data_IF_934171504980
#
_entry.id   IF_934171504980
#
_cell.length_a   1.000
_cell.length_b   1.000
_cell.length_c   1.000
_cell.angle_alpha   90.00
_cell.angle_beta   90.00
_cell.angle_gamma   90.00
#
_symmetry.space_group_name_H-M   'P 1'
#
loop_
_entity.id
_entity.type
_entity.pdbx_description
1 polymer ?
#
# COMPACT_ATOMS: atom_id res chain seq x y z
N UNK A 1 -4.31 -17.52 25.58
CA UNK A 1 -5.21 -18.36 25.46
C UNK A 1 -4.66 -19.55 25.06
N UNK A 2 -3.63 -19.96 24.29
CA UNK A 2 -3.36 -20.91 24.08
C UNK A 2 -2.95 -22.10 25.36
N UNK A 3 -2.25 -21.86 26.20
CA UNK A 3 -1.38 -22.33 27.02
C UNK A 3 -2.73 -23.20 28.45
N UNK A 4 -4.03 -22.51 28.39
CA UNK A 4 -5.38 -23.47 29.20
C UNK A 4 -5.55 -24.11 28.45
N UNK A 5 -5.67 -23.70 26.60
CA UNK A 5 -5.93 -25.14 25.61
C UNK A 5 -5.04 -26.17 25.27
N UNK A 6 -3.96 -26.16 25.84
CA UNK A 6 -3.23 -26.90 25.59
C UNK A 6 -2.16 -27.17 24.03
N UNK A 7 -2.60 -26.06 23.65
CA UNK A 7 -1.83 -25.33 22.31
C UNK A 7 -0.75 -24.99 22.39
N UNK A 8 0.49 -25.89 22.58
CA UNK A 8 1.87 -25.27 23.14
C UNK A 8 2.79 -25.37 21.70
N UNK A 9 2.12 -25.86 20.63
CA UNK A 9 2.58 -25.53 18.76
C UNK A 9 2.13 -24.34 18.37
N UNK A 10 1.24 -23.44 19.14
CA UNK A 10 0.89 -22.23 18.85
C UNK A 10 1.38 -21.46 18.75
N UNK A 11 1.87 -20.26 17.82
CA UNK A 11 2.75 -18.88 18.36
C UNK A 11 2.34 -17.97 17.25
N UNK A 12 2.73 -16.79 17.71
CA UNK A 12 2.69 -15.25 16.88
C UNK A 12 3.70 -15.20 16.00
N UNK A 13 4.75 -15.62 15.92
CA UNK A 13 6.00 -15.79 14.80
C UNK A 13 6.07 -16.84 13.74
N UNK A 14 6.32 -16.18 12.52
CA UNK A 14 6.52 -16.90 11.51
C UNK A 14 7.78 -17.73 11.51
N UNK A 15 8.99 -16.73 11.91
CA UNK A 15 10.34 -17.01 12.96
C UNK A 15 10.41 -18.06 13.28
N UNK A 16 9.17 -18.32 14.57
CA UNK A 16 9.39 -19.45 15.34
C UNK A 16 8.51 -20.67 15.09
N UNK A 17 7.31 -20.43 14.08
CA UNK A 17 6.80 -21.52 13.25
C UNK A 17 8.16 -22.53 12.54
N UNK A 18 8.82 -22.02 11.98
CA UNK A 18 10.14 -22.57 10.95
C UNK A 18 11.10 -23.37 11.77
N UNK A 19 10.89 -23.42 13.00
CA UNK A 19 11.70 -23.98 13.98
C UNK A 19 11.10 -25.56 14.54
N UNK A 20 9.94 -25.09 14.33
CA UNK A 20 9.36 -26.73 14.26
C UNK A 20 9.59 -27.94 13.28
N UNK A 21 9.87 -28.81 13.71
CA UNK A 21 10.39 -30.05 12.45
C UNK A 21 8.90 -30.09 11.68
N UNK A 22 7.88 -29.85 12.18
CA UNK A 22 6.57 -30.60 11.67
C UNK A 22 5.56 -29.08 10.99
N UNK A 23 6.43 -28.20 10.31
CA UNK A 23 6.16 -27.12 9.89
C UNK A 23 5.66 -27.48 8.11
N UNK A 24 4.59 -26.23 7.54
CA UNK A 24 4.25 -26.10 6.56
C UNK A 24 4.95 -25.39 5.73
N UNK A 25 5.32 -25.51 4.40
CA UNK A 25 6.13 -24.62 3.42
C UNK A 25 4.60 -23.78 2.61
N UNK A 26 5.02 -22.51 2.33
CA UNK A 26 4.34 -22.23 1.55
C UNK A 26 4.23 -22.06 -0.26
N UNK A 27 3.44 -22.32 -0.93
CA UNK A 27 3.18 -22.46 -2.42
C UNK A 27 2.03 -21.21 -2.94
N UNK A 28 3.08 -21.24 -4.19
CA UNK A 28 1.71 -20.33 -5.33
C UNK A 28 2.04 -21.13 -6.19
N UNK A 29 0.77 -21.03 -7.21
CA UNK A 29 0.79 -21.80 -8.58
C UNK A 29 1.49 -20.54 -9.56
N UNK A 30 2.74 -21.02 -10.47
CA UNK A 30 2.98 -20.22 -11.47
C UNK A 30 1.54 -20.62 -12.97
N UNK A 31 2.32 -19.86 -13.93
CA UNK A 31 1.62 -19.21 -15.02
C UNK A 31 1.00 -20.69 -15.32
N UNK A 32 1.95 -21.67 -15.38
CA UNK A 32 1.57 -23.15 -15.96
C UNK A 32 1.28 -24.20 -14.92
N UNK A 33 0.33 -23.72 -14.02
CA UNK A 33 -0.31 -24.13 -12.69
C UNK A 33 0.07 -25.15 -11.90
N UNK A 34 2.00 -25.26 -11.92
CA UNK A 34 3.00 -25.70 -11.08
C UNK A 34 2.94 -24.93 -9.93
N UNK A 35 2.85 -25.50 -8.41
CA UNK A 35 2.79 -25.06 -7.25
C UNK A 35 4.88 -25.02 -7.04
N UNK A 36 4.93 -24.02 -6.85
CA UNK A 36 6.13 -23.47 -6.33
C UNK A 36 6.61 -22.95 -5.16
N UNK A 37 7.21 -23.29 -4.08
CA UNK A 37 8.21 -23.34 -2.96
C UNK A 37 8.22 -21.64 -3.21
N UNK A 38 7.19 -20.61 -2.46
CA UNK A 38 7.65 -19.09 -1.74
C UNK A 38 8.63 -18.86 -0.62
N UNK A 39 9.25 -17.85 -0.49
CA UNK A 39 9.81 -17.56 0.77
C UNK A 39 8.81 -17.21 1.98
N UNK A 40 8.61 -17.55 3.15
CA UNK A 40 8.19 -16.83 4.34
C UNK A 40 8.19 -15.55 3.91
N UNK A 41 7.01 -14.70 4.21
CA UNK A 41 6.93 -13.49 4.68
C UNK A 41 6.93 -12.91 6.33
N UNK A 42 7.53 -12.42 7.00
CA UNK A 42 7.47 -12.01 8.44
C UNK A 42 6.05 -10.99 8.16
N UNK A 43 5.16 -10.87 8.97
CA UNK A 43 4.05 -10.87 9.36
C UNK A 43 3.71 -10.03 10.75
N UNK A 44 4.61 -10.05 11.51
CA UNK A 44 5.07 -9.20 12.60
C UNK A 44 4.70 -8.28 13.38
N UNK A 45 4.31 -7.75 12.00
CA UNK A 45 3.86 -5.48 12.28
C UNK A 45 2.30 -5.78 12.37
N UNK A 46 1.61 -7.05 11.69
CA UNK A 46 0.30 -7.18 11.34
C UNK A 46 0.02 -8.10 12.25
N UNK A 47 0.52 -8.17 13.37
CA UNK A 47 -0.13 -9.50 14.55
C UNK A 47 -1.27 -9.98 14.68
N UNK A 48 -1.83 -8.72 15.46
CA UNK A 48 -3.13 -9.30 16.01
C UNK A 48 -4.29 -9.37 14.63
N UNK A 49 -3.78 -9.11 13.45
CA UNK A 49 -4.58 -9.47 11.91
C UNK A 49 -4.24 -11.45 11.78
N UNK A 50 -3.13 -11.33 11.65
CA UNK A 50 -3.23 -12.56 10.71
C UNK A 50 -1.88 -13.64 11.50
N UNK A 51 -1.07 -13.05 12.27
CA UNK A 51 -0.07 -14.41 12.94
C UNK A 51 0.04 -15.37 13.74
N UNK A 52 -1.44 -15.96 13.76
CA UNK A 52 -1.15 -17.16 14.19
C UNK A 52 -0.69 -18.61 13.83
N UNK A 53 0.46 -18.85 13.77
CA UNK A 53 0.84 -20.31 13.67
C UNK A 53 -0.25 -21.51 14.32
N UNK A 54 -0.54 -22.53 13.87
CA UNK A 54 -1.37 -23.72 14.46
C UNK A 54 -0.95 -25.01 13.89
N UNK A 55 -1.57 -26.07 14.35
CA UNK A 55 -2.00 -27.16 13.13
C UNK A 55 -3.30 -27.72 13.90
N UNK A 56 -3.93 -27.88 12.67
CA UNK A 56 -5.75 -28.65 12.50
C UNK A 56 -6.00 -29.24 14.40
N UNK A 57 -4.65 -30.19 14.51
CA UNK A 57 -4.96 -30.74 16.09
C UNK A 57 -4.99 -29.91 17.29
N UNK A 58 -3.96 -28.32 17.29
CA UNK A 58 -4.17 -27.97 18.21
C UNK A 58 -5.44 -27.00 18.23
N UNK A 59 -6.13 -26.48 16.73
CA UNK A 59 -7.21 -25.70 16.65
C UNK A 59 -8.34 -26.54 17.02
N UNK A 60 -8.44 -27.56 17.05
CA UNK A 60 -9.34 -28.59 16.88
C UNK A 60 -10.14 -28.20 18.66
N UNK A 61 -8.91 -28.19 19.21
CA UNK A 61 -8.96 -27.66 20.71
C UNK A 61 -9.47 -26.92 21.19
N UNK A 62 -9.67 -25.62 20.37
CA UNK A 62 -10.08 -24.11 20.22
C UNK A 62 -11.27 -23.95 19.73
N UNK A 63 -11.66 -24.85 18.81
CA UNK A 63 -13.11 -25.09 18.07
C UNK A 63 -14.05 -25.96 19.46
N UNK A 64 -13.44 -26.57 19.74
CA UNK A 64 -14.17 -27.44 21.13
C UNK A 64 -14.30 -26.42 22.00
N UNK A 65 -13.25 -25.90 22.91
CA UNK A 65 -13.42 -24.54 23.65
C UNK A 65 -14.81 -23.91 23.12
N UNK A 66 -14.85 -22.87 22.00
CA UNK A 66 -16.01 -22.62 21.80
C UNK A 66 -17.22 -23.50 21.40
N UNK A 67 -17.45 -24.64 21.03
CA UNK A 67 -18.47 -25.09 21.37
C UNK A 67 -18.89 -25.40 22.65
N UNK A 68 -17.97 -25.25 23.71
CA UNK A 68 -18.38 -25.85 25.39
C UNK A 68 -18.62 -24.38 26.08
N UNK A 69 -18.99 -23.58 24.92
CA UNK A 69 -19.44 -21.97 25.45
C UNK A 69 -18.21 -21.33 26.36
N UNK A 70 -16.70 -21.44 25.87
CA UNK A 70 -16.00 -21.04 26.46
C UNK A 70 -15.18 -21.29 27.50
N UNK A 71 -15.41 -23.01 27.78
CA UNK A 71 -14.65 -23.45 29.11
C UNK A 71 -13.91 -24.86 28.92
N UNK A 72 -13.10 -24.93 29.51
CA UNK A 72 -11.66 -25.76 29.35
C UNK A 72 -11.56 -26.89 30.73
N UNK A 73 -11.37 -27.94 30.31
CA UNK A 73 -11.24 -28.47 31.76
C UNK A 73 -12.09 -28.42 33.30
N UNK A 74 -13.65 -27.85 33.01
CA UNK A 74 -14.66 -27.47 33.66
C UNK A 74 -14.41 -25.87 34.40
N UNK A 75 -13.24 -25.40 34.09
CA UNK A 75 -13.13 -24.26 34.16
C UNK A 75 -13.48 -23.11 32.27
N UNK A 76 -14.29 -21.75 33.11
CA UNK A 76 -14.60 -21.09 32.36
C UNK A 76 -13.78 -19.96 31.88
N UNK A 77 -12.96 -20.02 30.97
CA UNK A 77 -12.24 -18.80 30.23
C UNK A 77 -12.84 -17.31 30.12
N UNK A 78 -13.97 -17.43 29.45
CA UNK A 78 -14.83 -16.61 29.05
C UNK A 78 -16.43 -16.85 29.59
N UNK A 79 -17.26 -16.33 29.74
CA UNK A 79 -18.74 -16.30 29.93
C UNK A 79 -19.26 -16.88 28.35
N UNK A 80 -20.33 -17.67 28.61
CA UNK A 80 -21.25 -18.28 27.68
C UNK A 80 -21.57 -16.80 27.23
N UNK A 81 -22.26 -15.89 27.70
CA UNK A 81 -23.12 -14.91 27.17
C UNK A 81 -21.87 -13.91 26.59
N UNK A 82 -20.48 -13.78 26.81
CA UNK A 82 -20.02 -13.00 26.07
C UNK A 82 -19.33 -13.86 24.99
N UNK A 83 -19.25 -15.02 24.80
CA UNK A 83 -18.81 -15.44 23.46
C UNK A 83 -20.21 -16.10 22.53
N UNK A 84 -21.43 -15.89 22.81
CA UNK A 84 -22.61 -15.83 22.16
C UNK A 84 -22.38 -14.38 21.56
N UNK A 85 -21.90 -13.44 22.26
CA UNK A 85 -21.98 -11.84 21.51
C UNK A 85 -20.68 -12.14 20.46
N UNK A 86 -19.70 -12.31 20.97
CA UNK A 86 -18.74 -12.81 19.91
C UNK A 86 -19.27 -13.51 19.05
N UNK A 87 -20.11 -13.96 18.66
CA UNK A 87 -20.45 -14.97 17.35
C UNK A 87 -22.21 -14.29 16.99
N UNK A 88 -22.10 -13.38 17.63
CA UNK A 88 -23.89 -12.77 17.17
C UNK A 88 -23.89 -11.55 16.23
N UNK A 89 -23.69 -11.67 14.80
CA UNK A 89 -24.07 -10.95 13.65
C UNK A 89 -24.07 -8.97 14.22
N UNK A 90 -23.31 -8.29 13.99
CA UNK A 90 -23.40 -6.87 14.46
C UNK A 90 -23.59 -5.84 13.23
N UNK A 91 -23.41 -6.08 11.92
CA UNK A 91 -22.97 -5.66 10.62
C UNK A 91 -23.73 -6.54 9.68
N UNK A 92 -24.62 -6.52 8.78
CA UNK A 92 -24.85 -6.89 7.43
C UNK A 92 -23.89 -7.18 6.22
N UNK A 93 -23.65 -8.29 5.60
CA UNK A 93 -22.77 -8.51 5.22
C UNK A 93 -24.06 -8.31 3.46
N UNK A 94 -22.91 -7.51 2.15
CA UNK A 94 -23.74 -8.11 0.81
C UNK A 94 -24.10 -9.34 0.84
N UNK A 95 -25.05 -9.41 0.13
CA UNK A 95 -25.71 -11.11 -0.57
C UNK A 95 -24.42 -11.34 -1.72
N UNK A 96 -23.49 -11.96 -1.13
CA UNK A 96 -22.14 -12.61 -1.76
C UNK A 96 -22.84 -13.52 -2.32
N UNK A 97 -23.63 -14.72 -2.05
CA UNK A 97 -23.93 -15.74 -2.38
C UNK A 97 -24.58 -16.24 -3.73
N UNK A 98 -23.73 -17.43 -4.49
CA UNK A 98 -24.55 -17.81 -5.42
C UNK A 98 -25.28 -18.64 -5.79
N UNK A 99 -25.82 -19.40 -4.24
CA UNK A 99 -26.94 -20.35 -4.05
C UNK A 99 -27.75 -19.80 -2.68
N UNK A 100 -29.00 -20.35 -3.00
CA UNK A 100 -30.04 -19.69 -2.12
C UNK A 100 -30.24 -20.57 -0.99
N UNK A 101 -29.77 -21.76 -1.06
CA UNK A 101 -29.44 -22.73 0.42
C UNK A 101 -28.41 -22.64 1.28
N UNK A 102 -27.34 -21.36 0.79
CA UNK A 102 -26.47 -20.72 1.89
C UNK A 102 -26.63 -19.19 2.17
N UNK A 103 -27.19 -18.74 2.74
CA UNK A 103 -28.13 -17.55 3.33
C UNK A 103 -26.58 -16.39 4.33
N UNK A 104 -25.99 -15.44 3.61
CA UNK A 104 -25.08 -14.56 4.73
C UNK A 104 -26.18 -13.97 5.78
N UNK A 105 -26.16 -14.27 6.80
CA UNK A 105 -26.59 -13.34 7.81
C UNK A 105 -25.86 -11.71 7.97
N UNK A 106 -24.61 -11.98 8.53
CA UNK A 106 -24.14 -10.60 8.45
C UNK A 106 -22.44 -10.92 9.11
N UNK A 107 -21.58 -10.18 9.71
CA UNK A 107 -20.81 -9.88 10.34
C UNK A 107 -20.60 -10.09 11.76
N UNK A 108 -19.88 -10.65 12.67
CA UNK A 108 -19.81 -10.69 14.03
C UNK A 108 -18.19 -10.57 14.50
N UNK A 109 -17.89 -10.50 15.21
CA UNK A 109 -16.54 -10.04 16.17
C UNK A 109 -15.37 -11.10 15.85
N UNK A 110 -14.83 -10.42 14.43
CA UNK A 110 -14.12 -11.37 13.90
C UNK A 110 -14.54 -12.91 13.17
N UNK A 111 -16.09 -12.95 12.95
CA UNK A 111 -16.48 -14.10 12.04
C UNK A 111 -17.85 -14.09 11.28
N UNK A 112 -17.80 -14.48 10.15
CA UNK A 112 -18.60 -14.96 9.20
C UNK A 112 -19.88 -15.48 9.76
N UNK A 113 -21.40 -14.92 9.31
CA UNK A 113 -22.31 -15.71 10.40
C UNK A 113 -23.52 -15.92 9.16
N UNK A 114 -23.63 -17.17 8.96
CA UNK A 114 -24.75 -17.76 7.72
C UNK A 114 -25.70 -18.48 7.64
N UNK A 115 -26.72 -18.35 7.10
CA UNK A 115 -26.88 -19.94 7.48
C UNK A 115 -26.61 -21.21 6.18
N UNK A 116 -26.09 -21.69 6.66
CA UNK A 116 -25.74 -23.03 5.80
C UNK A 116 -26.53 -24.02 5.72
N UNK A 117 -27.57 -24.24 4.51
CA UNK A 117 -28.65 -25.49 4.13
C UNK A 117 -29.48 -25.61 5.60
N UNK A 118 -29.92 -24.55 6.42
CA UNK A 118 -30.39 -24.85 7.26
C UNK A 118 -30.00 -24.64 9.13
N UNK A 119 -28.51 -25.21 8.66
CA UNK A 119 -27.84 -25.25 9.94
C UNK A 119 -26.64 -23.67 10.49
N UNK A 120 -27.18 -22.87 11.73
CA UNK A 120 -25.95 -21.87 12.46
C UNK A 120 -25.14 -21.91 11.77
N UNK A 121 -24.07 -21.74 11.09
CA UNK A 121 -22.79 -21.37 10.40
C UNK A 121 -21.95 -19.92 11.11
N UNK A 122 -20.71 -20.38 11.84
CA UNK A 122 -20.17 -19.43 12.42
C UNK A 122 -18.74 -19.46 11.75
N UNK A 123 -18.33 -18.57 10.98
CA UNK A 123 -16.93 -19.31 10.16
C UNK A 123 -15.85 -18.38 10.12
N UNK A 124 -14.77 -18.39 9.71
CA UNK A 124 -13.36 -17.31 9.70
C UNK A 124 -12.62 -17.77 8.53
N UNK A 125 -12.51 -17.27 7.65
CA UNK A 125 -11.38 -18.00 6.39
C UNK A 125 -9.79 -17.49 7.09
N UNK A 126 -8.55 -17.65 6.22
CA UNK A 126 -7.67 -16.83 6.54
C UNK A 126 -6.77 -17.36 4.82
N UNK A 127 -6.17 -16.27 4.79
CA UNK A 127 -4.71 -16.26 3.67
C UNK A 127 -4.22 -15.11 3.68
N UNK A 128 -2.76 -16.29 3.54
CA UNK A 128 -2.10 -15.36 3.35
C UNK A 128 -0.29 -16.18 2.56
N UNK A 129 0.30 -15.43 2.15
CA UNK A 129 1.43 -15.76 0.92
C UNK A 129 1.87 -16.99 0.97
N UNK A 130 0.92 -18.03 0.26
CA UNK A 130 0.86 -19.32 -0.18
C UNK A 130 0.65 -20.36 1.40
N UNK A 131 -0.33 -19.36 2.19
CA UNK A 131 -1.19 -20.38 2.74
C UNK A 131 -2.86 -20.01 3.06
N UNK A 132 -3.82 -21.00 2.92
CA UNK A 132 -5.08 -21.00 3.36
C UNK A 132 -5.81 -21.89 4.04
N UNK A 133 -6.29 -21.39 5.08
CA UNK A 133 -7.12 -21.91 5.93
C UNK A 133 -8.53 -21.53 6.30
N UNK A 134 -9.22 -22.74 6.60
CA UNK A 134 -10.89 -22.33 7.23
C UNK A 134 -11.10 -22.80 8.59
N UNK A 135 -11.84 -22.42 9.51
CA UNK A 135 -12.53 -22.77 10.27
C UNK A 135 -14.13 -22.48 10.30
N UNK A 136 -15.08 -23.53 11.07
CA UNK A 136 -15.83 -23.59 10.38
C UNK A 136 -16.74 -24.31 12.20
N UNK A 137 -17.66 -23.19 12.69
CA UNK A 137 -18.69 -23.79 13.73
C UNK A 137 -20.45 -23.33 13.13
N UNK A 138 -20.93 -25.24 14.01
CA UNK A 138 -22.26 -25.17 14.10
C UNK A 138 -22.72 -25.40 15.21
N UNK A 139 -22.55 -23.75 16.21
CA UNK A 139 -23.15 -24.08 17.38
C UNK A 139 -24.42 -24.88 18.21
N UNK A 140 -25.31 -25.14 17.24
CA UNK A 140 -26.83 -25.67 17.70
C UNK A 140 -26.10 -27.11 17.31
N UNK A 141 -25.16 -27.85 16.58
CA UNK A 141 -25.07 -28.86 16.11
C UNK A 141 -24.04 -29.20 16.80
N UNK A 142 -23.44 -28.68 17.82
CA UNK A 142 -22.32 -28.92 18.83
C UNK A 142 -20.97 -29.54 17.44
N UNK A 143 -21.14 -28.91 15.88
CA UNK A 143 -19.69 -29.31 15.23
C UNK A 143 -18.84 -28.29 15.21
N UNK A 144 -17.27 -28.53 14.86
CA UNK A 144 -16.78 -27.83 14.56
C UNK A 144 -15.24 -28.70 13.41
N UNK A 145 -15.34 -27.69 12.76
CA UNK A 145 -14.55 -28.29 11.47
C UNK A 145 -13.12 -27.23 11.30
N UNK A 146 -11.99 -27.76 10.86
CA UNK A 146 -11.12 -26.50 10.48
C UNK A 146 -9.93 -27.99 9.28
N UNK A 147 -9.67 -26.64 8.55
CA UNK A 147 -9.02 -27.31 7.14
C UNK A 147 -7.95 -25.93 6.85
N UNK A 148 -6.58 -26.97 6.98
CA UNK A 148 -5.72 -26.00 6.33
C UNK A 148 -5.01 -26.31 4.86
N UNK A 149 -4.36 -26.09 3.65
CA UNK A 149 -3.23 -26.11 2.71
C UNK A 149 -2.57 -25.26 2.66
N UNK A 150 -1.56 -25.41 2.85
CA UNK A 150 0.00 -24.72 2.01
C UNK A 150 0.42 -24.83 0.67
N UNK A 151 -1.19 -23.81 -0.08
CA UNK A 151 -1.22 -23.04 -0.88
C UNK A 151 -2.36 -22.20 -1.09
N UNK A 152 -2.16 -20.82 -2.09
CA UNK A 152 -3.35 -20.12 -1.80
C UNK A 152 -4.59 -20.52 -2.76
N UNK A 153 -5.52 -20.76 -1.68
CA UNK A 153 -6.72 -22.29 -2.91
C UNK A 153 -7.81 -21.76 -2.13
N UNK A 154 -9.05 -22.53 -2.68
CA UNK A 154 -10.30 -22.27 -1.80
C UNK A 154 -10.43 -23.76 -1.51
N UNK A 155 -9.28 -24.14 -1.25
CA UNK A 155 -9.60 -26.11 -0.42
C UNK A 155 -10.00 -26.16 0.73
N UNK A 156 -9.68 -25.37 1.87
CA UNK A 156 -9.38 -25.36 3.07
C UNK A 156 -11.48 -25.49 3.78
N UNK A 157 -12.27 -24.58 2.88
CA UNK A 157 -13.67 -23.99 2.60
C UNK A 157 -14.16 -25.35 2.02
N UNK A 158 -14.24 -25.75 0.77
CA UNK A 158 -14.51 -26.89 0.19
C UNK A 158 -14.40 -28.32 0.97
N UNK A 159 -13.48 -28.41 2.00
CA UNK A 159 -13.03 -29.65 2.64
C UNK A 159 -14.12 -29.39 4.10
N UNK A 160 -14.29 -28.36 4.15
CA UNK A 160 -15.25 -28.17 5.51
C UNK A 160 -16.68 -28.46 5.43
N UNK A 161 -16.79 -27.99 3.92
CA UNK A 161 -18.12 -28.23 3.49
C UNK A 161 -18.58 -29.68 2.84
N UNK A 162 -17.84 -30.27 2.19
CA UNK A 162 -18.03 -31.53 2.35
C UNK A 162 -18.07 -32.75 3.28
N UNK A 163 -16.98 -32.15 4.54
CA UNK A 163 -17.40 -32.77 5.68
C UNK A 163 -19.06 -32.54 6.89
N UNK A 164 -19.21 -31.32 6.37
CA UNK A 164 -20.18 -30.69 7.26
C UNK A 164 -21.40 -31.25 6.66
N UNK A 165 -21.80 -31.50 5.33
CA UNK A 165 -22.84 -32.17 4.36
C UNK A 165 -23.03 -33.53 4.47
N UNK A 166 -21.72 -34.25 4.95
CA UNK A 166 -21.73 -35.73 5.53
C UNK A 166 -22.24 -36.06 6.89
N UNK A 167 -21.41 -35.07 7.83
CA UNK A 167 -21.62 -35.36 9.08
C UNK A 167 -23.63 -34.64 9.50
N UNK A 168 -23.87 -33.56 9.01
CA UNK A 168 -25.06 -33.51 8.97
C UNK A 168 -26.11 -33.96 8.06
N UNK A 169 -25.59 -35.16 7.81
CA UNK A 169 -26.58 -36.46 6.61
C UNK A 169 -27.51 -34.90 5.57
N UNK A 170 -26.62 -34.10 5.45
CA UNK A 170 -27.24 -33.40 3.84
C UNK A 170 -27.31 -34.13 2.72
N UNK A 171 -28.32 -33.74 1.70
CA UNK A 171 -27.59 -34.18 0.65
C UNK A 171 -26.84 -33.43 -0.67
N UNK A 172 -26.17 -34.58 -1.34
CA UNK A 172 -24.66 -34.51 -1.81
C UNK A 172 -24.90 -33.36 -2.80
N UNK A 173 -23.20 -31.91 -2.47
CA UNK A 173 -23.08 -31.38 -3.06
C UNK A 173 -21.86 -31.49 -3.91
N UNK A 174 -21.69 -31.38 -5.01
CA UNK A 174 -20.34 -31.61 -5.84
C UNK A 174 -19.50 -30.60 -5.62
N UNK A 175 -19.47 -30.30 -4.43
CA UNK A 175 -18.63 -28.81 -4.65
C UNK A 175 -17.41 -28.05 -5.12
N UNK A 176 -16.28 -29.37 -5.26
CA UNK A 176 -15.52 -29.07 -6.03
C UNK A 176 -15.75 -29.21 -7.55
N UNK A 177 -16.69 -29.96 -8.16
CA UNK A 177 -16.44 -29.78 -9.54
C UNK A 177 -17.54 -28.23 -9.75
N UNK A 178 -18.49 -27.91 -9.14
CA UNK A 178 -19.02 -26.31 -9.04
C UNK A 178 -17.92 -25.10 -8.32
N UNK A 179 -16.88 -25.60 -7.62
CA UNK A 179 -15.97 -24.71 -7.65
C UNK A 179 -14.63 -24.51 -8.83
N UNK A 180 -14.14 -25.92 -9.50
CA UNK A 180 -13.78 -25.99 -10.52
C UNK A 180 -14.32 -25.04 -12.11
N UNK A 181 -15.75 -25.22 -12.17
CA UNK A 181 -16.24 -24.57 -13.14
C UNK A 181 -16.71 -23.30 -12.50
N UNK A 182 -16.38 -22.42 -11.59
CA UNK A 182 -16.17 -21.36 -11.25
C UNK A 182 -14.83 -20.72 -11.28
N UNK A 183 -13.90 -21.60 -11.08
CA UNK A 183 -12.56 -21.20 -11.36
C UNK A 183 -11.98 -20.57 -12.80
N UNK A 184 -12.49 -21.74 -13.73
CA UNK A 184 -12.69 -21.98 -14.89
C UNK A 184 -12.81 -20.90 -15.77
N UNK A 185 -14.05 -20.42 -15.58
CA UNK A 185 -15.09 -19.18 -16.06
C UNK A 185 -14.22 -17.88 -15.69
N UNK A 186 -13.38 -17.53 -14.48
CA UNK A 186 -12.84 -16.89 -13.35
C UNK A 186 -11.55 -16.78 -14.37
N UNK A 187 -11.02 -17.76 -14.51
CA UNK A 187 -9.44 -18.09 -15.61
C UNK A 187 -9.87 -17.11 -16.72
N UNK A 188 -10.81 -18.09 -18.14
CA UNK A 188 -11.59 -17.30 -18.91
C UNK A 188 -11.65 -15.44 -19.42
N UNK A 189 -12.12 -15.05 -17.89
CA UNK A 189 -12.75 -13.88 -17.70
C UNK A 189 -11.14 -12.74 -17.79
N UNK A 190 -10.78 -13.55 -17.00
CA UNK A 190 -9.20 -13.14 -16.60
C UNK A 190 -8.35 -12.58 -17.98
N UNK A 191 -8.27 -13.71 -18.37
CA UNK A 191 -7.09 -13.90 -19.62
C UNK A 191 -8.16 -12.48 -20.81
N UNK A 192 -9.34 -12.75 -21.04
CA UNK A 192 -9.90 -11.94 -21.81
C UNK A 192 -9.78 -10.60 -21.42
N UNK A 193 -9.71 -10.39 -20.16
CA UNK A 193 -9.60 -8.83 -19.55
C UNK A 193 -8.47 -8.87 -19.74
N UNK A 194 -6.95 -9.09 -19.64
CA UNK A 194 -5.86 -9.57 -19.85
C UNK A 194 -5.69 -8.97 -21.34
N UNK A 195 -5.95 -9.83 -21.98
CA UNK A 195 -6.09 -9.61 -23.15
C UNK A 195 -6.14 -8.08 -23.90
N UNK A 196 -6.99 -7.25 -23.11
CA UNK A 196 -7.74 -6.28 -23.71
C UNK A 196 -6.77 -5.24 -22.56
N UNK A 197 -5.78 -5.52 -21.68
CA UNK A 197 -5.93 -4.08 -20.51
C UNK A 197 -5.06 -3.25 -21.10
N UNK A 198 -4.39 -2.94 -22.38
CA UNK A 198 -3.72 -2.10 -22.69
C UNK A 198 -4.39 -1.39 -23.97
N UNK A 199 -6.41 -1.53 -23.80
CA UNK A 199 -6.64 -0.69 -24.73
C UNK A 199 -7.46 0.43 -24.61
N UNK A 200 -6.86 0.95 -23.32
CA UNK A 200 -7.19 2.90 -22.56
C UNK A 200 -5.59 2.88 -22.98
N UNK A 201 -4.41 2.65 -23.55
CA UNK A 201 -3.38 2.68 -23.76
C UNK A 201 -3.24 4.30 -25.06
N UNK A 202 -2.83 5.25 -24.58
CA UNK A 202 -2.49 6.05 -26.18
C UNK A 202 -1.10 5.88 -26.74
N UNK A 203 -1.56 5.18 -27.77
CA UNK A 203 -0.05 4.57 -28.54
C UNK A 203 0.60 6.32 -29.08
N UNK A 204 2.04 6.26 -29.36
CA UNK A 204 2.84 7.14 -29.61
C UNK A 204 2.73 8.19 -29.42
N UNK A 205 2.84 8.12 -27.85
CA UNK A 205 2.62 9.11 -27.08
C UNK A 205 4.46 9.55 -26.04
N UNK A 206 4.67 10.44 -25.75
CA UNK A 206 6.07 10.69 -25.03
C UNK A 206 5.91 11.57 -23.63
N UNK A 207 6.84 11.28 -22.49
CA UNK A 207 6.60 12.44 -21.69
C UNK A 207 6.66 13.39 -21.84
N UNK A 208 5.89 14.88 -21.03
CA UNK A 208 6.20 15.95 -21.51
C UNK A 208 7.68 16.46 -20.75
N UNK A 209 8.20 15.83 -20.31
CA UNK A 209 9.31 16.44 -19.55
C UNK A 209 10.53 15.37 -20.07
N UNK A 210 11.78 16.06 -19.35
CA UNK A 210 13.00 15.01 -19.63
C UNK A 210 12.96 13.72 -18.41
N UNK A 211 13.34 12.84 -18.52
CA UNK A 211 13.16 11.73 -17.26
C UNK A 211 13.54 12.27 -15.95
N UNK A 212 14.72 13.02 -15.88
CA UNK A 212 15.55 13.21 -14.78
C UNK A 212 14.48 14.39 -13.97
N UNK A 213 13.86 15.01 -14.60
CA UNK A 213 12.58 15.99 -13.93
C UNK A 213 11.13 15.09 -13.27
N UNK A 214 11.38 14.09 -13.77
CA UNK A 214 10.46 13.20 -12.80
C UNK A 214 11.00 12.51 -11.67
N UNK A 215 12.35 12.73 -11.30
CA UNK A 215 12.80 11.83 -10.53
C UNK A 215 12.67 12.70 -9.09
N UNK A 216 12.66 12.45 -8.19
CA UNK A 216 12.94 12.93 -6.88
C UNK A 216 12.11 12.16 -5.85
N UNK A 217 12.11 13.14 -4.37
CA UNK A 217 11.04 12.27 -3.13
C UNK A 217 9.98 13.01 -3.70
N UNK A 218 8.63 12.40 -3.33
CA UNK A 218 7.68 12.64 -2.93
C UNK A 218 7.07 12.55 -1.73
N UNK A 219 6.11 13.36 -1.12
CA UNK A 219 5.78 13.02 0.00
C UNK A 219 4.51 13.07 0.61
N UNK A 220 3.84 12.38 0.86
CA UNK A 220 2.52 12.42 1.50
C UNK A 220 2.36 12.35 2.95
N UNK A 221 2.03 13.24 4.26
CA UNK A 221 1.27 13.06 5.16
C UNK A 221 1.33 11.57 6.06
N UNK A 222 0.23 10.85 5.10
CA UNK A 222 -0.45 9.31 5.99
C UNK A 222 0.30 8.57 5.11
N UNK A 223 1.41 8.61 4.36
CA UNK A 223 1.63 7.46 3.90
C UNK A 223 3.07 7.36 2.94
N UNK A 224 4.03 8.80 3.64
CA UNK A 224 5.18 8.54 3.77
C UNK A 224 5.22 9.01 2.51
N UNK A 225 7.09 8.90 1.90
CA UNK A 225 7.70 9.16 1.15
C UNK A 225 8.12 7.82 -0.39
N UNK A 226 7.37 8.18 -1.10
CA UNK A 226 7.91 7.80 -2.88
C UNK A 226 8.58 8.34 -3.41
N UNK A 227 9.81 7.92 -3.89
CA UNK A 227 10.86 7.99 -4.07
C UNK A 227 11.27 7.65 -5.93
N UNK A 228 11.06 8.36 -6.47
CA UNK A 228 11.33 8.38 -7.63
C UNK A 228 12.62 8.80 -8.58
N UNK A 229 13.51 7.76 -9.02
CA UNK A 229 14.36 7.60 -9.59
C UNK A 229 14.75 7.28 -11.25
N UNK A 230 15.50 8.40 -11.90
CA UNK A 230 15.36 8.57 -13.33
C UNK A 230 17.14 8.89 -13.83
N UNK A 231 17.72 8.13 -14.85
CA UNK A 231 19.00 8.40 -14.93
C UNK A 231 19.20 9.03 -16.37
N UNK A 232 19.71 10.18 -17.05
CA UNK A 232 20.21 10.94 -18.20
C UNK A 232 20.17 9.82 -19.34
N UNK A 233 18.83 9.81 -20.14
CA UNK A 233 19.40 9.08 -21.50
C UNK A 233 19.22 7.34 -20.97
N UNK A 234 17.96 7.00 -19.58
CA UNK A 234 17.19 5.83 -19.60
C UNK A 234 15.86 6.36 -20.39
N UNK A 235 15.07 5.39 -20.26
CA UNK A 235 13.82 5.57 -21.32
C UNK A 235 12.81 5.12 -20.13
N UNK A 236 13.00 4.39 -19.02
CA UNK A 236 12.50 4.02 -18.16
C UNK A 236 12.76 4.54 -16.53
N UNK A 237 12.11 4.55 -15.28
CA UNK A 237 11.81 5.08 -14.24
C UNK A 237 11.97 3.91 -13.33
N UNK A 238 12.72 4.31 -12.41
CA UNK A 238 12.24 3.49 -11.51
C UNK A 238 11.28 4.18 -9.79
N UNK A 239 10.44 3.41 -8.94
CA UNK A 239 10.47 3.89 -7.82
C UNK A 239 11.08 3.02 -6.56
N UNK A 240 10.87 4.10 -5.26
CA UNK A 240 11.03 2.96 -4.19
C UNK A 240 10.09 3.26 -3.33
N UNK A 241 9.27 2.77 -2.78
CA UNK A 241 7.73 2.76 -1.63
C UNK A 241 8.00 1.88 -0.21
N UNK A 242 8.00 2.51 0.66
CA UNK A 242 7.66 1.51 1.64
C UNK A 242 9.08 -0.04 1.99
N UNK A 243 10.13 0.58 0.93
CA UNK A 243 11.16 -0.68 1.21
C UNK A 243 10.67 -1.51 -0.44
N UNK A 244 9.53 -1.21 -0.76
CA UNK A 244 9.49 -1.82 -2.13
C UNK A 244 9.99 -1.08 -3.54
N UNK A 245 10.66 -1.49 -4.70
CA UNK A 245 11.21 -1.22 -5.59
C UNK A 245 10.83 -1.97 -6.66
N UNK A 246 9.87 -0.72 -7.89
CA UNK A 246 9.16 -1.50 -8.98
C UNK A 246 10.06 -0.83 -9.83
N UNK A 247 10.21 -1.20 -11.77
CA UNK A 247 10.51 0.00 -12.59
C UNK A 247 9.48 0.19 -13.17
N UNK A 248 9.50 1.47 -13.66
CA UNK A 248 8.33 2.15 -14.40
C UNK A 248 8.70 2.13 -15.75
N UNK A 249 7.74 1.41 -16.73
CA UNK A 249 7.74 1.83 -18.22
C UNK A 249 6.71 2.91 -18.25
N UNK A 250 7.27 3.82 -19.46
CA UNK A 250 6.23 4.90 -20.06
C UNK A 250 4.83 4.32 -20.75
N UNK A 251 3.65 4.77 -19.93
CA UNK A 251 2.70 4.38 -20.42
C UNK A 251 2.19 5.28 -21.60
N UNK A 252 1.28 6.57 -21.19
CA UNK A 252 0.92 7.33 -22.54
C UNK A 252 1.23 8.78 -21.32
N UNK A 253 1.59 9.97 -22.25
CA UNK A 253 1.68 11.36 -21.86
C UNK A 253 2.80 10.97 -20.58
N UNK A 254 2.20 11.75 -19.58
CA UNK A 254 2.54 11.53 -17.87
C UNK A 254 2.29 10.70 -17.10
N UNK A 255 1.66 9.90 -17.65
CA UNK A 255 1.11 8.39 -17.07
C UNK A 255 2.38 7.34 -17.10
N UNK A 256 2.84 6.67 -15.95
CA UNK A 256 3.96 5.83 -16.04
C UNK A 256 2.70 4.42 -15.51
N UNK A 257 3.40 2.98 -15.73
CA UNK A 257 2.77 2.05 -15.19
C UNK A 257 4.19 1.22 -14.29
N UNK A 258 3.75 0.70 -13.15
CA UNK A 258 4.75 -0.21 -12.42
C UNK A 258 4.99 -2.05 -12.98
N UNK A 259 6.44 -2.61 -13.48
CA UNK A 259 6.51 -3.83 -13.96
C UNK A 259 6.43 -4.52 -12.36
N UNK A 260 6.74 -6.00 -12.45
CA UNK A 260 7.37 -6.48 -11.43
C UNK A 260 8.71 -6.75 -11.31
N UNK A 261 9.25 -6.43 -10.38
CA UNK A 261 11.25 -7.17 -9.90
C UNK A 261 11.29 -8.42 -9.25
N UNK A 262 11.77 -8.60 -9.49
CA UNK A 262 12.58 -9.97 -8.50
C UNK A 262 11.30 -10.97 -8.04
N UNK A 263 10.27 -10.98 -8.69
CA UNK A 263 9.57 -11.58 -7.87
C UNK A 263 8.35 -10.65 -7.17
N UNK A 264 8.56 -9.56 -6.55
CA UNK A 264 7.15 -8.27 -6.16
C UNK A 264 6.64 -7.81 -7.30
N UNK A 265 5.41 -7.88 -7.13
CA UNK A 265 4.32 -8.11 -8.36
C UNK A 265 3.26 -7.05 -7.28
N UNK A 266 4.01 -6.26 -6.49
CA UNK A 266 2.99 -5.46 -5.74
C UNK A 266 2.63 -4.29 -6.17
N UNK A 267 3.67 -3.84 -7.43
CA UNK A 267 2.67 -2.48 -8.06
C UNK A 267 2.77 -2.91 -9.37
N UNK A 268 2.98 -3.84 -10.28
CA UNK A 268 2.50 -4.53 -10.90
C UNK A 268 1.11 -3.75 -11.84
N UNK A 269 1.21 -3.38 -12.88
CA UNK A 269 0.11 -2.69 -13.71
C UNK A 269 -0.63 -1.65 -12.45
N UNK A 270 0.22 -0.87 -11.50
CA UNK A 270 0.01 0.28 -11.09
C UNK A 270 0.20 1.48 -11.83
N UNK A 271 -0.91 2.29 -12.05
CA UNK A 271 -0.27 3.44 -12.85
C UNK A 271 -0.45 4.80 -12.02
N UNK A 272 1.20 5.38 -12.20
CA UNK A 272 1.44 6.54 -11.97
C UNK A 272 0.96 8.16 -12.65
N UNK A 273 0.42 8.58 -12.27
CA UNK A 273 -0.04 9.84 -12.93
C UNK A 273 0.98 11.28 -12.32
N UNK A 274 1.67 11.85 -13.00
CA UNK A 274 2.68 13.05 -12.96
C UNK A 274 1.85 13.76 -13.45
N UNK A 275 2.14 15.34 -12.28
CA UNK A 275 1.03 16.70 -12.53
C UNK A 275 2.51 17.78 -12.86
N UNK A 276 2.16 18.53 -13.65
CA UNK A 276 2.83 19.75 -13.85
C UNK A 276 1.91 20.45 -13.43
N UNK A 277 2.30 21.82 -12.38
CA UNK A 277 2.64 22.70 -11.98
C UNK A 277 1.61 23.83 -13.28
N UNK A 278 1.50 25.36 -12.51
CA UNK A 278 1.31 26.31 -13.58
C UNK A 278 2.23 26.94 -14.52
N UNK A 279 3.52 26.39 -13.11
CA UNK A 279 4.47 27.28 -13.63
C UNK A 279 5.78 26.08 -14.89
N UNK A 280 4.77 24.78 -15.17
CA UNK A 280 5.00 23.91 -16.01
C UNK A 280 6.39 22.98 -15.28
N UNK A 281 6.53 22.93 -14.17
CA UNK A 281 7.20 21.73 -13.28
C UNK A 281 6.63 20.95 -12.58
N UNK A 282 7.19 19.45 -12.67
CA UNK A 282 6.85 18.19 -12.11
C UNK A 282 6.41 18.27 -10.57
N UNK A 283 5.38 18.36 -9.97
CA UNK A 283 5.11 18.98 -8.77
C UNK A 283 4.47 17.81 -8.07
N UNK A 284 3.58 17.10 -8.42
CA UNK A 284 3.18 15.83 -7.74
C UNK A 284 3.07 14.45 -8.49
N UNK A 285 2.69 13.34 -8.12
CA UNK A 285 2.52 12.72 -8.57
C UNK A 285 1.24 11.68 -8.03
N UNK A 286 0.71 11.10 -8.56
CA UNK A 286 -0.76 10.40 -8.21
C UNK A 286 -1.01 8.81 -8.45
N UNK A 287 -1.18 8.34 -7.11
CA UNK A 287 -1.15 6.89 -6.97
C UNK A 287 -2.29 6.01 -6.71
N UNK A 288 -3.31 5.40 -7.55
CA UNK A 288 -4.49 4.68 -6.54
C UNK A 288 -4.12 3.86 -5.96
N UNK A 289 -3.42 3.70 -4.71
CA UNK A 289 -3.59 2.92 -3.08
C UNK A 289 -4.13 2.29 -3.12
N UNK A 290 -5.58 2.59 -3.08
CA UNK A 290 -7.13 2.36 -2.29
C UNK A 290 -7.90 1.62 -2.78
N UNK A 291 -8.67 1.03 -3.40
CA UNK A 291 -9.44 0.52 -3.99
C UNK A 291 -10.70 1.32 -3.82
N UNK A 292 -11.18 2.21 -2.91
CA UNK A 292 -12.29 2.56 -2.32
C UNK A 292 -12.07 4.27 -2.39
N UNK A 293 -10.75 4.73 -2.66
CA UNK A 293 -10.40 6.50 -2.12
C UNK A 293 -10.02 6.61 -3.50
N UNK A 294 -10.16 8.20 -3.52
CA UNK A 294 -9.21 9.25 -4.90
C UNK A 294 -8.13 8.50 -4.62
N UNK A 295 -7.12 8.42 -5.73
CA UNK A 295 -5.88 8.66 -5.86
C UNK A 295 -5.18 9.60 -4.79
N UNK A 296 -4.21 8.37 -3.63
CA UNK A 296 -3.01 9.61 -3.19
C UNK A 296 -2.35 10.15 -3.74
N UNK A 297 -1.89 11.36 -3.72
CA UNK A 297 -1.40 12.14 -4.17
C UNK A 297 -0.44 12.91 -3.29
N UNK A 298 0.99 12.31 -3.88
CA UNK A 298 2.04 12.83 -3.23
C UNK A 298 3.01 14.05 -4.01
N UNK A 299 3.32 15.02 -2.95
CA UNK A 299 3.73 16.08 -3.25
C UNK A 299 5.13 16.13 -3.58
N UNK A 300 5.90 16.62 -4.98
CA UNK A 300 7.85 16.44 -4.93
C UNK A 300 7.87 17.23 -4.01
N UNK A 301 9.09 17.05 -3.24
CA UNK A 301 9.68 18.14 -2.15
C UNK A 301 10.92 18.95 -3.50
N UNK A 302 11.27 19.85 -2.49
CA UNK A 302 12.37 20.54 -3.39
C UNK A 302 13.29 19.50 -3.01
N UNK A 303 14.95 20.07 -4.08
CA UNK A 303 15.99 19.76 -3.77
C UNK A 303 16.46 20.27 -2.53
N UNK A 304 16.89 18.61 -1.37
CA UNK A 304 17.06 18.51 0.15
C UNK A 304 18.43 19.99 0.33
N UNK A 305 19.19 20.22 -0.92
CA UNK A 305 20.24 20.97 -0.72
C UNK A 305 19.70 22.35 -0.29
N UNK A 306 18.83 23.07 -0.88
CA UNK A 306 18.19 23.90 -1.01
C UNK A 306 17.51 24.30 0.93
N UNK A 307 17.63 23.63 1.66
CA UNK A 307 17.09 23.49 3.33
C UNK A 307 18.62 23.72 4.08
N UNK A 308 19.70 23.22 3.06
CA UNK A 308 20.91 23.01 4.13
C UNK A 308 21.17 24.04 4.14
N UNK A 309 22.13 24.48 5.25
CA UNK A 309 22.46 25.92 5.78
C UNK A 309 23.98 26.18 5.10
N UNK A 310 24.81 24.90 5.01
CA UNK A 310 26.08 25.15 4.42
C UNK A 310 25.94 25.44 2.83
N UNK A 311 25.19 25.18 2.04
CA UNK A 311 24.84 24.92 0.79
C UNK A 311 24.30 26.79 0.79
N UNK A 312 23.38 26.57 1.72
CA UNK A 312 22.54 28.29 1.38
C UNK A 312 23.51 29.23 1.36
N UNK A 313 24.31 28.95 2.26
CA UNK A 313 25.06 30.40 2.89
C UNK A 313 26.31 31.17 1.60
N UNK A 314 26.07 30.06 0.23
CA UNK A 314 26.35 31.19 -0.79
C UNK A 314 25.86 32.09 -1.88
N UNK A 315 24.57 31.96 -1.01
CA UNK A 315 23.07 32.76 -1.88
C UNK A 315 23.51 34.09 -0.57
N UNK A 316 24.31 34.24 0.46
CA UNK A 316 24.07 35.22 1.24
C UNK A 316 24.72 36.43 0.35
N UNK A 317 24.42 37.99 0.60
CA UNK A 317 25.33 38.63 0.65
C UNK A 317 24.24 39.62 -0.42
N UNK A 318 24.69 40.81 -0.69
CA UNK A 318 24.05 42.34 -1.18
C UNK A 318 23.81 42.01 -2.65
N UNK A 319 22.76 42.11 -2.92
CA UNK A 319 22.57 42.09 -4.89
C UNK A 319 21.80 44.09 -5.06
N UNK A 320 22.79 44.61 -6.23
CA UNK A 320 22.62 45.55 -6.46
C UNK A 320 20.96 45.59 -7.30
N UNK A 321 20.10 46.42 -6.80
CA UNK A 321 18.83 46.82 -7.47
C UNK A 321 19.53 48.07 -8.41
N UNK A 322 19.26 47.95 -9.71
CA UNK A 322 19.24 48.47 -10.55
C UNK A 322 18.27 50.03 -10.33
N UNK A 323 17.05 49.41 -9.54
CA UNK A 323 15.84 50.92 -9.83
C UNK A 323 16.30 51.13 -8.80
N UNK A 324 16.14 51.32 -7.70
CA UNK A 324 16.02 51.82 -6.16
C UNK A 324 18.00 52.43 -5.86
N UNK A 325 18.65 52.03 -6.30
CA UNK A 325 20.01 52.18 -6.11
C UNK A 325 20.63 51.49 -4.70
N UNK A 326 19.74 51.44 -3.57
CA UNK A 326 20.08 50.20 -2.62
C UNK A 326 20.33 49.07 -2.82
N UNK A 327 20.74 48.41 -2.14
CA UNK A 327 21.08 46.81 -2.69
C UNK A 327 20.07 46.14 -1.82
N UNK A 328 19.53 44.97 -2.31
CA UNK A 328 18.78 44.13 -1.76
C UNK A 328 19.72 42.70 -0.90
N UNK A 329 19.27 42.22 0.45
CA UNK A 329 19.90 41.09 0.96
C UNK A 329 19.32 40.11 1.65
N UNK A 330 20.41 39.31 0.72
CA UNK A 330 19.96 38.15 1.16
C UNK A 330 20.93 37.66 2.05
N UNK A 331 20.02 37.53 3.56
CA UNK A 331 20.32 36.84 5.01
C UNK A 331 19.69 35.51 4.63
N UNK A 332 20.72 34.65 5.78
CA UNK A 332 20.42 33.22 6.19
C UNK A 332 19.64 33.11 7.86
N UNK A 333 18.31 32.71 7.90
CA UNK A 333 18.37 32.30 9.28
C UNK A 333 17.75 31.06 9.36
N UNK A 334 18.44 30.15 10.06
CA UNK A 334 17.96 28.64 10.40
C UNK A 334 18.75 27.96 9.37
N UNK A 335 17.89 27.34 8.64
CA UNK A 335 17.80 26.64 7.31
C UNK A 335 17.05 27.27 6.45
N UNK A 336 16.99 28.30 6.72
CA UNK A 336 15.46 29.23 5.26
C UNK A 336 16.85 30.55 5.05
N UNK A 337 16.60 30.73 4.00
CA UNK A 337 17.29 32.52 3.21
C UNK A 337 15.89 33.33 3.69
N UNK A 338 16.00 34.50 3.82
CA UNK A 338 15.35 35.74 3.88
C UNK A 338 16.27 36.87 3.23
N UNK A 339 15.17 37.20 2.39
CA UNK A 339 15.55 38.56 1.25
C UNK A 339 14.63 39.61 1.95
N UNK A 340 15.50 40.86 2.19
CA UNK A 340 15.14 41.60 3.00
C UNK A 340 15.55 43.08 1.86
N UNK A 341 14.32 43.75 1.72
CA UNK A 341 14.19 44.89 0.49
C UNK A 341 13.66 46.04 1.69
N UNK A 342 14.60 47.29 0.98
CA UNK A 342 14.50 48.78 1.62
C UNK A 342 13.20 49.35 1.99
N UNK A 343 12.86 49.03 3.18
CA UNK A 343 11.13 50.05 3.09
C UNK A 343 10.43 48.57 2.99
N UNK A 344 10.67 47.65 3.10
CA UNK A 344 9.23 46.47 2.96
C UNK A 344 9.87 45.18 4.09
N UNK A 345 8.83 44.99 4.77
CA UNK A 345 8.64 43.47 5.79
C UNK A 345 9.92 42.59 5.15
N UNK A 346 10.23 41.67 5.84
CA UNK A 346 11.51 40.38 5.73
C UNK A 346 10.82 39.46 5.61
N UNK A 347 11.33 38.73 4.00
CA UNK A 347 10.25 37.44 2.60
C UNK A 347 11.19 36.79 3.89
N UNK A 348 10.63 35.77 3.61
CA UNK A 348 10.90 34.52 3.77
C UNK A 348 11.06 33.48 2.47
N UNK A 349 11.98 32.96 2.16
CA UNK A 349 12.61 31.81 0.85
C UNK A 349 11.90 30.74 1.37
N UNK A 350 11.05 30.38 0.43
CA UNK A 350 10.81 28.76 0.91
C UNK A 350 11.27 28.30 -0.46
N UNK A 351 12.21 26.97 -0.33
CA UNK A 351 12.83 26.19 -1.28
C UNK A 351 11.21 25.56 -2.24
N UNK A 352 11.15 26.07 -3.59
CA UNK A 352 10.27 24.89 -4.98
C UNK A 352 11.04 24.33 -5.67
N UNK A 353 10.21 23.36 -6.48
CA UNK A 353 10.94 21.82 -7.23
C UNK A 353 11.56 22.49 -8.31
N UNK A 354 10.85 23.82 -8.90
CA UNK A 354 11.89 24.38 -10.06
C UNK A 354 13.64 24.44 -9.65
N UNK A 355 13.85 24.65 -8.32
CA UNK A 355 15.13 24.97 -7.80
C UNK A 355 14.92 26.46 -7.33
N UNK A 356 14.11 27.10 -7.42
CA UNK A 356 13.95 28.45 -6.93
C UNK A 356 13.68 28.47 -5.57
N UNK A 357 13.33 29.67 -5.31
CA UNK A 357 12.88 29.82 -3.85
C UNK A 357 11.74 30.83 -4.38
N UNK A 358 9.80 30.58 -3.46
CA UNK A 358 8.88 31.06 -3.26
C UNK A 358 9.18 32.17 -1.93
N UNK A 359 8.02 33.11 -2.06
CA UNK A 359 8.39 33.91 -1.39
C UNK A 359 7.12 33.91 -0.20
N UNK A 360 7.58 33.21 1.10
CA UNK A 360 6.44 32.94 1.82
C UNK A 360 5.15 33.85 1.84
N UNK A 361 4.01 33.28 1.31
CA UNK A 361 2.76 34.47 1.65
C UNK A 361 2.16 35.10 0.15
N UNK A 362 2.70 35.53 -0.28
CA UNK A 362 3.03 35.76 -1.74
C UNK A 362 2.54 35.15 -2.88
N UNK A 363 2.28 34.73 -3.46
CA UNK A 363 1.52 33.61 -4.49
C UNK A 363 2.19 34.16 -5.91
N UNK A 364 2.78 34.01 -7.05
CA UNK A 364 3.88 34.29 -7.71
C UNK A 364 4.84 34.84 -7.72
N UNK A 365 5.04 34.87 -6.46
CA UNK A 365 6.35 35.73 -6.23
C UNK A 365 7.38 34.78 -6.50
N UNK A 366 8.89 34.50 -6.75
CA UNK A 366 9.95 34.03 -6.51
C UNK A 366 11.27 34.30 -6.58
N UNK A 367 12.09 33.43 -6.35
CA UNK A 367 13.25 34.05 -6.24
C UNK A 367 14.37 33.56 -6.88
N UNK A 368 15.16 33.07 -8.23
CA UNK A 368 16.28 32.12 -8.71
C UNK A 368 17.77 32.65 -8.40
N UNK A 369 18.65 31.97 -8.67
CA UNK A 369 20.16 32.58 -8.87
C UNK A 369 20.53 31.72 -9.54
N UNK A 370 21.73 32.72 -10.68
CA UNK A 370 22.13 32.40 -11.60
C UNK A 370 24.00 32.39 -10.99
N UNK A 371 24.37 31.29 -11.08
CA UNK A 371 25.75 30.55 -10.84
C UNK A 371 27.04 30.40 -12.18
N UNK A 372 28.26 30.51 -11.56
CA UNK A 372 28.93 30.35 -12.36
C UNK A 372 29.52 28.85 -12.20
N UNK A 373 30.22 28.72 -13.46
CA UNK A 373 30.78 27.29 -13.46
C UNK A 373 31.57 26.69 -12.22
N UNK A 374 32.37 27.79 -11.23
CA UNK A 374 32.97 27.56 -9.85
C UNK A 374 31.87 27.70 -9.20
N UNK A 375 30.62 27.54 -9.13
CA UNK A 375 29.29 27.83 -8.16
C UNK A 375 29.29 28.94 -7.70
N UNK A 376 29.98 30.24 -8.43
CA UNK A 376 29.63 31.69 -7.57
C UNK A 376 28.48 32.26 -8.00
N UNK A 377 27.55 32.87 -7.08
CA UNK A 377 26.49 33.67 -7.25
C UNK A 377 26.84 34.78 -8.30
N UNK A 378 26.34 35.20 -9.64
CA UNK A 378 26.48 36.13 -10.08
C UNK A 378 25.23 37.11 -10.04
N UNK A 379 23.78 36.56 -10.19
CA UNK A 379 22.59 37.68 -10.04
C UNK A 379 21.53 36.69 -9.38
N UNK A 380 20.79 37.71 -8.60
CA UNK A 380 19.77 37.39 -8.41
C UNK A 380 18.50 37.51 -9.63
N UNK A 381 17.76 36.50 -9.46
CA UNK A 381 16.62 37.22 -10.52
C UNK A 381 14.84 36.78 -9.39
N UNK A 382 14.57 38.00 -10.20
CA UNK A 382 12.96 38.04 -8.88
C UNK A 382 11.49 37.86 -10.39
N UNK A 383 11.07 36.55 -10.12
CA UNK A 383 9.67 36.50 -10.96
C UNK A 383 8.47 36.45 -10.02
N UNK A 384 8.32 37.70 -10.86
CA UNK A 384 6.63 38.51 -10.37
C UNK A 384 5.79 38.61 -11.73
N UNK A 385 4.31 38.35 -10.83
CA UNK A 385 3.65 39.05 -12.00
C UNK A 385 3.51 39.71 -12.83
N UNK A 386 4.06 40.95 -12.72
CA UNK A 386 4.31 42.39 -13.34
C UNK A 386 5.50 41.88 -14.45
N UNK A 387 6.73 40.83 -14.20
CA UNK A 387 7.72 40.83 -14.64
C UNK A 387 9.15 40.09 -14.14
N UNK A 388 9.81 39.48 -14.73
CA UNK A 388 11.26 39.45 -14.71
C UNK A 388 12.46 39.90 -14.54
N UNK A 389 12.85 40.89 -13.25
CA UNK A 389 13.90 41.93 -12.74
C UNK A 389 15.17 40.90 -12.65
N UNK A 390 16.17 41.62 -12.63
CA UNK A 390 17.53 40.97 -12.33
C UNK A 390 18.67 41.77 -11.53
N UNK A 391 19.37 41.90 -10.39
CA UNK A 391 20.24 42.22 -9.93
C UNK A 391 21.61 41.79 -9.68
N UNK A 392 22.49 42.25 -9.93
CA UNK A 392 23.62 41.53 -9.75
C UNK A 392 24.41 41.00 -8.44
N UNK A 393 25.06 40.74 -8.30
CA UNK A 393 25.74 40.27 -7.07
C UNK A 393 26.82 41.19 -7.03
N UNK A 394 26.84 41.93 -5.31
CA UNK A 394 27.30 43.26 -5.49
C UNK A 394 28.96 42.02 -4.88
N UNK A 395 30.44 42.72 -5.75
CA UNK A 395 30.96 42.29 -5.39
C UNK A 395 32.18 42.92 -4.04
N UNK A 396 32.24 41.67 -3.25
CA UNK A 396 33.02 42.26 -1.58
C UNK A 396 34.19 42.64 -1.60
#
# INVERSE_FOLDING_TARGET
LFEPLGMTRSNFSVAASQNDPDHARPHYANDDDQLEEIPFRSIDLVGPAGSVNSSVNEMARWLRFNLDGGRVGGKALISQAALADIQSPHMTLPDASTRGDIVPVGYAMGWEVSVYRGHRRVAHGGGIDGFATSVVLFPDDHLGLVAFTNSGSVLPDLFNRMAADRILGLESVEWVGEALERHRKRKAIQDDAESKRDADRKANTKPSHPITEYAGSYAHPGYGVLTISGAPGKAALSMSFNGIDAPLEHWHYDVWKGTETDGDGTFQETKLLFRTDYSGDISAVEVPLERAAAPIVFTKQPDPQLSDPAYLQRFVGDYNDAETGTPDLIALSGNQLQLILPGQPVYTLVPAVSGRFDIKGLQGYAVGFTLDADGQVLKITYYQPNGVFESARVKE
#
